data_IF_128959760943
#
_entry.id   IF_128959760943
#
_cell.length_a   1.000
_cell.length_b   1.000
_cell.length_c   1.000
_cell.angle_alpha   90.00
_cell.angle_beta   90.00
_cell.angle_gamma   90.00
#
_symmetry.space_group_name_H-M   'P 1'
#
loop_
_entity.id
_entity.type
_entity.pdbx_description
1 polymer ?
#
# COMPACT_ATOMS: atom_id res chain seq x y z
N UNK A 1 21.14 21.72 15.29
CA UNK A 1 21.63 20.20 14.56
C UNK A 1 22.22 21.26 13.13
N UNK A 2 23.90 21.16 12.80
CA UNK A 2 23.41 21.10 11.49
C UNK A 2 23.37 20.18 10.39
N UNK A 3 23.21 18.66 10.36
CA UNK A 3 22.41 17.99 9.83
C UNK A 3 21.30 17.80 10.21
N UNK A 4 20.94 17.41 8.72
CA UNK A 4 19.18 17.50 8.65
C UNK A 4 18.47 16.17 9.79
N UNK A 5 17.71 16.25 10.26
CA UNK A 5 17.07 14.89 11.33
C UNK A 5 16.26 13.74 10.25
N UNK A 6 16.37 12.56 10.15
CA UNK A 6 15.73 11.75 8.94
C UNK A 6 14.92 11.04 10.43
N UNK A 7 13.35 11.06 9.83
CA UNK A 7 12.70 9.85 10.40
C UNK A 7 12.61 8.74 9.81
N UNK A 8 12.39 8.01 10.50
CA UNK A 8 12.68 6.58 9.96
C UNK A 8 11.88 5.16 10.60
N UNK A 9 12.14 4.12 10.19
CA UNK A 9 10.78 3.18 11.14
C UNK A 9 9.36 3.33 10.98
N UNK A 10 8.86 2.98 12.57
CA UNK A 10 7.37 3.95 12.32
C UNK A 10 7.24 5.19 12.34
N UNK A 11 7.79 5.78 12.63
CA UNK A 11 7.37 7.06 12.29
C UNK A 11 7.58 7.74 11.16
N UNK A 12 8.57 7.49 10.16
CA UNK A 12 7.99 7.53 8.29
C UNK A 12 6.92 6.52 7.99
N UNK A 13 6.96 5.26 8.25
CA UNK A 13 5.54 4.75 8.18
C UNK A 13 4.00 5.27 8.23
N UNK A 14 4.27 6.02 9.52
CA UNK A 14 2.90 6.72 10.20
C UNK A 14 3.07 7.92 9.06
N UNK A 15 3.89 8.58 9.03
CA UNK A 15 3.96 9.95 7.96
C UNK A 15 3.24 9.78 6.86
N UNK A 16 3.91 8.25 5.82
CA UNK A 16 3.10 8.46 4.74
C UNK A 16 1.62 8.03 4.96
N UNK A 17 1.23 7.84 5.89
CA UNK A 17 -0.48 7.49 5.93
C UNK A 17 -1.29 9.08 6.79
N UNK A 18 -0.49 10.02 6.34
CA UNK A 18 -0.79 11.76 6.28
C UNK A 18 -1.29 12.05 5.14
N UNK A 19 -2.42 13.12 4.67
CA UNK A 19 -2.76 14.02 4.14
C UNK A 19 -1.67 15.22 3.13
N UNK A 20 -0.96 15.56 4.41
CA UNK A 20 0.63 16.23 4.19
C UNK A 20 1.19 15.21 3.21
N UNK A 21 1.83 14.01 3.89
CA UNK A 21 2.52 13.37 2.78
C UNK A 21 2.53 13.40 1.49
N UNK A 22 1.33 12.57 1.17
CA UNK A 22 0.40 12.54 -0.21
C UNK A 22 0.65 13.77 -0.80
N UNK A 23 0.10 14.86 -0.55
CA UNK A 23 0.09 16.59 -0.73
C UNK A 23 1.15 17.00 -1.51
N UNK A 24 1.89 16.11 -0.45
CA UNK A 24 3.91 16.77 -0.57
C UNK A 24 4.17 16.06 -1.73
N UNK A 25 3.80 14.56 -2.04
CA UNK A 25 4.63 13.71 -2.81
C UNK A 25 3.55 14.59 -4.33
N UNK A 26 2.38 14.93 -4.37
CA UNK A 26 1.78 15.51 -5.24
C UNK A 26 2.28 16.29 -5.90
N UNK A 27 2.32 17.57 -5.21
CA UNK A 27 3.64 19.06 -5.82
C UNK A 27 4.95 18.62 -6.04
N UNK A 28 5.45 17.73 -5.21
CA UNK A 28 6.94 16.84 -5.87
C UNK A 28 6.86 16.60 -7.34
N UNK A 29 5.58 15.39 -7.84
CA UNK A 29 5.11 14.76 -9.34
C UNK A 29 5.23 16.69 -9.93
N UNK A 30 4.07 17.09 -10.05
CA UNK A 30 3.61 18.70 -10.45
C UNK A 30 4.83 19.21 -11.05
N UNK A 31 5.95 19.43 -10.03
CA UNK A 31 6.90 20.34 -10.25
C UNK A 31 8.39 19.69 -11.11
N UNK A 32 8.25 18.29 -10.87
CA UNK A 32 9.28 17.49 -11.74
C UNK A 32 8.38 17.79 -13.30
N UNK A 33 7.47 17.37 -13.36
CA UNK A 33 6.56 17.38 -14.80
C UNK A 33 6.84 18.99 -15.61
N UNK A 34 6.52 19.89 -14.71
CA UNK A 34 7.11 21.60 -14.95
C UNK A 34 8.17 21.48 -15.52
N UNK A 35 8.94 20.84 -14.69
CA UNK A 35 10.32 21.43 -15.61
C UNK A 35 11.38 20.44 -15.98
N UNK A 36 10.39 19.35 -16.42
CA UNK A 36 11.07 17.83 -17.33
C UNK A 36 11.99 16.93 -16.82
N UNK A 37 11.95 17.12 -15.25
CA UNK A 37 12.72 16.24 -14.01
C UNK A 37 11.84 15.14 -13.61
N UNK A 38 12.57 14.30 -12.95
CA UNK A 38 11.94 13.57 -11.91
C UNK A 38 11.48 14.03 -10.45
N UNK A 39 10.56 13.64 -9.85
CA UNK A 39 9.74 14.47 -8.41
C UNK A 39 10.84 15.24 -7.56
N UNK A 40 10.60 16.29 -7.53
CA UNK A 40 11.50 17.30 -6.50
C UNK A 40 10.43 18.22 -5.43
N UNK A 41 11.27 18.82 -5.04
CA UNK A 41 10.52 20.38 -3.99
C UNK A 41 11.98 21.07 -3.94
N UNK A 42 11.51 22.22 -3.79
CA UNK A 42 12.73 22.83 -3.40
C UNK A 42 12.32 23.28 -1.80
N UNK A 43 13.17 24.50 -0.93
CA UNK A 43 13.19 24.75 0.40
C UNK A 43 12.00 25.88 0.56
N UNK A 44 11.41 26.59 -0.12
CA UNK A 44 10.49 27.15 -0.56
C UNK A 44 9.13 26.61 -0.51
N UNK A 45 8.94 24.85 -0.96
CA UNK A 45 7.78 24.10 -1.05
C UNK A 45 7.23 23.80 -0.07
N UNK A 46 8.65 23.60 1.38
CA UNK A 46 8.94 22.69 2.84
C UNK A 46 8.15 23.89 3.74
N UNK A 47 7.18 22.83 4.35
CA UNK A 47 6.88 24.03 5.79
C UNK A 47 7.89 23.73 6.90
N UNK A 48 8.07 25.57 7.21
CA UNK A 48 9.01 25.46 8.71
C UNK A 48 8.74 25.11 9.73
N UNK A 49 9.11 23.92 10.31
CA UNK A 49 8.59 23.80 11.89
C UNK A 49 10.27 23.87 12.87
N UNK A 50 10.81 24.90 12.50
CA UNK A 50 11.54 25.70 13.80
C UNK A 50 13.00 24.60 13.78
N UNK A 51 12.84 23.68 12.95
CA UNK A 51 14.10 22.67 13.21
C UNK A 51 15.83 23.11 12.89
N UNK A 52 15.08 24.30 11.88
CA UNK A 52 16.81 24.63 12.08
C UNK A 52 17.60 26.20 12.70
N UNK A 53 16.83 25.98 13.90
CA UNK A 53 17.34 26.64 14.96
C UNK A 53 18.47 26.16 15.75
N UNK A 54 19.74 27.32 15.62
CA UNK A 54 20.73 26.63 15.88
C UNK A 54 20.72 25.89 17.51
N UNK A 55 21.72 25.61 18.13
CA UNK A 55 21.54 25.24 19.22
C UNK A 55 19.96 24.37 20.29
N UNK A 56 19.24 24.42 19.56
CA UNK A 56 17.93 23.47 20.08
C UNK A 56 17.72 22.39 20.63
N UNK A 57 18.19 22.17 21.96
CA UNK A 57 18.05 21.24 22.57
C UNK A 57 17.27 20.13 22.06
N UNK A 58 17.91 18.20 22.61
CA UNK A 58 17.09 17.07 21.50
C UNK A 58 15.46 17.03 21.99
N UNK A 59 15.18 17.21 23.19
CA UNK A 59 14.11 17.33 23.54
C UNK A 59 12.92 18.43 23.06
N UNK A 60 13.45 19.80 22.57
CA UNK A 60 12.67 20.99 21.93
C UNK A 60 12.31 20.00 20.51
N UNK A 61 13.61 19.92 19.52
CA UNK A 61 13.45 18.99 18.48
C UNK A 61 12.67 18.00 18.35
N UNK A 62 12.83 16.95 19.26
CA UNK A 62 11.37 15.61 19.96
C UNK A 62 9.86 16.46 19.50
N UNK A 63 9.90 17.62 20.35
CA UNK A 63 8.46 18.41 20.45
C UNK A 63 8.10 18.87 19.47
N UNK A 64 8.70 19.57 18.78
CA UNK A 64 8.50 20.21 17.15
C UNK A 64 8.20 19.03 16.42
N UNK A 65 8.77 17.98 15.98
CA UNK A 65 8.53 17.09 15.51
C UNK A 65 7.15 16.27 15.69
N UNK A 66 6.93 16.06 17.22
CA UNK A 66 5.80 15.46 17.53
C UNK A 66 4.63 16.26 17.21
N UNK A 67 4.21 17.94 17.29
CA UNK A 67 3.32 18.50 16.99
C UNK A 67 3.25 18.86 15.93
N UNK A 68 3.82 18.39 15.04
CA UNK A 68 4.13 18.71 13.50
C UNK A 68 3.49 17.44 12.94
N UNK A 69 3.95 16.06 13.01
CA UNK A 69 3.28 14.62 12.71
C UNK A 69 1.43 14.95 13.17
N UNK A 70 1.29 15.51 14.56
CA UNK A 70 -0.13 15.53 14.97
C UNK A 70 -0.62 16.32 14.72
N UNK A 71 -0.33 17.55 13.64
CA UNK A 71 -1.15 18.61 13.11
C UNK A 71 -1.24 17.83 11.61
N UNK A 72 0.26 16.96 11.37
CA UNK A 72 -0.55 16.48 10.30
C UNK A 72 -1.45 14.50 9.95
N UNK A 73 -1.97 14.59 11.27
CA UNK A 73 -2.85 13.93 11.81
C UNK A 73 -2.71 12.44 12.29
N UNK A 74 -1.70 12.55 12.26
CA UNK A 74 -0.79 11.21 12.76
C UNK A 74 -1.38 11.15 14.62
N UNK A 75 -2.12 10.46 15.05
CA UNK A 75 -2.74 10.56 16.51
C UNK A 75 -1.48 10.53 17.50
N UNK A 76 -1.81 11.22 18.30
CA UNK A 76 -0.95 11.57 19.83
C UNK A 76 -0.55 10.58 20.30
N UNK A 77 -0.99 9.59 20.93
CA UNK A 77 -0.61 7.93 20.99
C UNK A 77 0.84 7.42 20.17
N UNK A 78 0.47 7.53 18.75
CA UNK A 78 1.22 6.90 18.10
C UNK A 78 2.26 8.04 17.47
N UNK A 79 2.49 9.22 17.56
CA UNK A 79 3.32 10.26 17.56
C UNK A 79 4.24 10.27 19.04
N UNK A 80 4.14 9.52 19.90
CA UNK A 80 4.73 9.82 21.01
C UNK A 80 6.10 9.05 21.48
N UNK A 81 6.71 8.52 20.57
CA UNK A 81 7.84 8.21 20.39
C UNK A 81 8.52 8.08 18.64
N UNK A 82 9.03 8.93 18.65
CA UNK A 82 10.40 9.12 17.38
C UNK A 82 10.88 8.61 17.36
N UNK A 83 11.02 7.24 15.74
CA UNK A 83 11.93 7.18 15.66
C UNK A 83 13.07 7.95 14.44
N UNK A 84 14.19 7.93 14.44
CA UNK A 84 15.33 8.74 13.45
C UNK A 84 16.22 7.64 13.08
N UNK A 85 16.80 7.96 12.02
CA UNK A 85 18.18 7.48 11.57
C UNK A 85 19.43 8.28 11.59
N UNK A 86 20.39 7.42 12.20
CA UNK A 86 21.75 8.19 12.72
C UNK A 86 22.43 7.36 11.35
N UNK A 87 24.10 8.06 10.92
CA UNK A 87 24.72 6.70 10.44
C UNK A 87 25.15 5.95 11.44
N UNK A 88 25.88 6.03 12.21
CA UNK A 88 26.60 5.81 13.14
C UNK A 88 26.25 5.53 15.10
N UNK A 89 26.96 4.75 15.14
CA UNK A 89 26.45 4.19 16.46
C UNK A 89 26.85 6.11 17.60
N UNK A 90 28.01 6.48 17.36
CA UNK A 90 28.09 8.22 18.24
C UNK A 90 27.14 8.76 17.10
N UNK A 91 26.53 8.84 16.64
CA UNK A 91 25.44 9.85 16.73
C UNK A 91 24.52 10.15 17.21
N UNK A 92 24.06 8.73 18.22
CA UNK A 92 22.96 8.88 18.37
C UNK A 92 23.03 9.69 19.80
N UNK A 93 21.75 9.85 19.99
CA UNK A 93 21.18 11.22 20.88
C UNK A 93 20.36 10.74 21.67
N UNK A 94 20.69 11.13 23.13
CA UNK A 94 20.10 10.41 24.32
C UNK A 94 18.52 11.60 24.81
N UNK A 95 17.77 10.95 24.49
CA UNK A 95 17.06 11.71 24.49
C UNK A 95 15.02 11.16 25.11
N UNK A 96 14.59 11.82 26.15
CA UNK A 96 13.04 10.98 26.44
C UNK A 96 12.41 11.32 24.98
N UNK A 97 11.34 9.84 24.30
CA UNK A 97 10.40 9.99 23.52
C UNK A 97 11.65 10.08 21.91
N UNK A 98 12.80 9.14 21.92
CA UNK A 98 13.61 9.43 20.82
C UNK A 98 14.07 8.45 20.78
N UNK A 99 13.90 7.47 19.51
CA UNK A 99 14.34 5.83 19.07
C UNK A 99 15.47 6.69 17.73
N UNK A 100 16.88 6.27 18.30
CA UNK A 100 17.94 6.06 17.20
C UNK A 100 17.88 4.87 16.74
N UNK A 101 17.93 4.76 15.13
CA UNK A 101 18.48 3.53 14.63
C UNK A 101 19.66 3.32 13.86
N UNK A 102 20.84 2.75 14.08
CA UNK A 102 22.06 3.20 13.37
C UNK A 102 21.39 2.73 11.90
N UNK A 103 22.17 3.80 10.51
CA UNK A 103 22.35 2.59 9.47
C UNK A 103 23.35 2.35 9.45
N UNK A 104 24.58 2.18 9.75
CA UNK A 104 25.55 1.87 9.56
C UNK A 104 26.71 2.22 8.33
N UNK A 105 26.69 3.73 8.11
CA UNK A 105 26.94 4.20 7.22
C UNK A 105 26.20 5.16 6.74
N UNK A 106 27.02 6.43 6.12
CA UNK A 106 26.35 7.59 5.36
C UNK A 106 25.22 7.31 4.50
N UNK A 107 24.46 8.06 4.97
CA UNK A 107 22.84 8.19 4.15
C UNK A 107 22.56 8.50 2.84
N UNK A 108 22.53 8.02 1.74
CA UNK A 108 22.87 8.86 0.51
C UNK A 108 21.06 9.51 0.04
N UNK A 109 21.86 10.59 -0.68
CA UNK A 109 20.16 11.78 -1.19
C UNK A 109 19.34 10.85 -1.86
N UNK A 110 19.82 9.96 -2.37
CA UNK A 110 18.88 9.03 -2.82
C UNK A 110 17.96 8.07 -2.12
N UNK A 111 18.20 7.72 -0.77
CA UNK A 111 17.23 6.91 0.12
C UNK A 111 16.59 7.72 1.50
N UNK A 112 16.60 9.09 0.84
CA UNK A 112 16.03 9.99 1.94
C UNK A 112 14.94 11.06 1.14
N UNK A 113 14.21 11.52 1.80
CA UNK A 113 13.19 12.82 0.80
C UNK A 113 13.36 13.73 2.07
N UNK A 114 13.19 15.01 1.51
CA UNK A 114 12.82 16.00 2.75
C UNK A 114 10.97 16.45 2.90
N UNK A 115 10.67 16.68 4.10
CA UNK A 115 9.66 16.42 4.40
C UNK A 115 8.83 17.94 4.89
N UNK A 116 10.11 18.16 5.36
CA UNK A 116 10.14 20.09 6.40
C UNK A 116 11.63 20.36 6.53
N UNK A 117 11.24 21.74 6.57
CA UNK A 117 12.97 22.42 6.54
C UNK A 117 13.94 21.85 7.69
N UNK A 118 14.82 20.98 7.52
CA UNK A 118 15.48 20.24 7.90
C UNK A 118 15.47 19.46 8.41
N UNK A 119 13.85 18.52 8.17
CA UNK A 119 13.62 16.99 8.64
C UNK A 119 13.05 16.07 7.26
N UNK A 120 13.80 15.33 7.13
CA UNK A 120 13.78 13.95 6.16
C UNK A 120 13.32 13.40 6.29
N UNK A 121 12.72 12.17 5.68
CA UNK A 121 11.72 10.85 5.81
C UNK A 121 12.77 9.92 4.97
N UNK A 122 13.31 8.69 5.64
CA UNK A 122 13.68 7.81 4.76
C UNK A 122 12.75 7.35 3.54
N UNK A 123 13.33 7.32 2.61
CA UNK A 123 12.84 6.84 1.18
C UNK A 123 11.79 5.67 1.16
N UNK A 124 11.25 5.50 0.18
CA UNK A 124 9.82 4.26 0.75
C UNK A 124 10.63 2.59 -0.02
N UNK A 125 11.62 2.62 -0.55
CA UNK A 125 12.27 1.37 -0.21
C UNK A 125 12.79 0.44 1.19
N UNK A 126 13.44 1.75 1.95
CA UNK A 126 14.16 1.50 3.02
C UNK A 126 13.45 2.07 4.19
N UNK A 127 11.77 2.63 4.10
CA UNK A 127 10.63 2.67 4.78
C UNK A 127 10.36 1.25 4.87
N UNK A 128 10.00 0.30 3.79
CA UNK A 128 9.19 -0.64 3.78
C UNK A 128 10.54 -1.99 4.36
N UNK A 129 12.05 -1.31 3.99
CA UNK A 129 12.73 -2.56 4.29
C UNK A 129 12.68 -2.63 5.72
N UNK A 130 12.73 -1.25 6.45
CA UNK A 130 12.93 -1.00 7.98
C UNK A 130 11.47 -1.44 8.71
N UNK A 131 10.47 -1.74 7.57
CA UNK A 131 8.63 -2.45 8.70
C UNK A 131 8.75 -3.55 8.61
N UNK A 132 9.32 -4.23 7.76
CA UNK A 132 9.68 -5.95 8.05
C UNK A 132 10.14 -6.05 8.73
N UNK A 133 10.63 -5.35 10.34
CA UNK A 133 11.50 -5.51 11.50
C UNK A 133 10.66 -5.62 12.61
N UNK A 134 9.22 -4.85 12.08
CA UNK A 134 8.20 -5.16 13.35
C UNK A 134 6.52 -5.57 12.44
N UNK A 135 6.80 -5.44 11.42
CA UNK A 135 4.98 -6.04 10.91
C UNK A 135 5.24 -7.04 10.33
N UNK A 136 4.31 -7.99 10.89
CA UNK A 136 4.62 -9.69 10.51
C UNK A 136 4.27 -9.64 8.62
N UNK A 137 4.31 -10.83 7.91
CA UNK A 137 4.36 -11.12 6.57
C UNK A 137 3.11 -10.30 5.99
N UNK A 138 1.71 -10.44 6.48
CA UNK A 138 0.52 -10.08 5.97
C UNK A 138 0.63 -8.41 5.95
N UNK A 139 0.80 -8.01 6.92
CA UNK A 139 0.84 -6.54 7.29
C UNK A 139 1.91 -5.74 6.62
N UNK A 140 2.98 -6.28 6.13
CA UNK A 140 3.86 -6.10 5.43
C UNK A 140 3.31 -6.13 3.90
N UNK A 141 3.53 -7.30 3.27
CA UNK A 141 2.50 -6.96 2.16
C UNK A 141 1.32 -6.01 1.68
N UNK A 142 0.70 -5.76 3.02
CA UNK A 142 -0.37 -5.00 2.69
C UNK A 142 0.13 -3.83 2.11
N UNK A 143 1.25 -2.81 3.32
CA UNK A 143 2.10 -1.90 3.10
C UNK A 143 2.28 -1.80 1.99
N UNK A 144 3.10 -2.97 1.32
CA UNK A 144 3.38 -3.28 -0.25
C UNK A 144 2.82 -2.53 -1.18
N UNK A 145 1.26 -3.01 -1.07
CA UNK A 145 0.11 -2.56 -1.66
C UNK A 145 0.00 -0.94 -1.50
N UNK A 146 -0.11 -0.74 -0.54
CA UNK A 146 -0.35 0.84 0.02
C UNK A 146 0.78 2.00 -1.11
N UNK A 147 2.28 1.43 -0.55
CA UNK A 147 3.11 1.80 -1.43
C UNK A 147 2.84 1.90 -3.06
N UNK A 148 2.30 1.13 -3.93
CA UNK A 148 2.76 0.51 -5.15
C UNK A 148 0.90 0.66 -5.74
N UNK A 149 0.05 0.90 -4.23
CA UNK A 149 -1.61 1.34 -5.16
C UNK A 149 -1.52 2.87 -5.41
N UNK A 150 -3.02 3.00 -5.99
CA UNK A 150 -3.82 4.32 -6.49
C UNK A 150 -4.17 4.96 -5.24
N UNK A 151 -4.39 4.37 -3.99
CA UNK A 151 -4.50 4.69 -2.97
C UNK A 151 -3.97 5.30 -1.58
N UNK A 152 -4.26 5.84 -0.17
CA UNK A 152 -3.52 5.55 0.71
C UNK A 152 -4.79 5.68 1.89
N UNK A 153 -4.36 5.79 3.33
CA UNK A 153 -5.25 5.44 4.21
C UNK A 153 -5.16 6.35 5.36
N UNK A 154 -5.37 7.66 5.10
CA UNK A 154 -5.33 8.43 6.01
C UNK A 154 -6.31 8.12 7.35
N UNK A 155 -5.61 8.82 8.45
CA UNK A 155 -5.88 8.24 9.98
C UNK A 155 -7.60 8.82 10.55
N UNK A 156 -8.01 7.96 11.15
CA UNK A 156 -9.76 8.13 11.20
C UNK A 156 -10.67 8.97 10.13
N UNK A 157 -9.98 8.27 9.02
CA UNK A 157 -10.54 8.90 7.58
C UNK A 157 -10.91 7.56 6.47
N UNK A 158 -11.49 8.03 5.73
CA UNK A 158 -11.73 6.67 4.67
C UNK A 158 -11.04 6.72 4.08
N UNK A 159 -10.20 5.97 3.01
CA UNK A 159 -9.35 5.73 2.04
C UNK A 159 -9.52 6.90 1.46
N UNK A 160 -8.62 7.41 0.15
CA UNK A 160 -8.21 8.59 -0.71
C UNK A 160 -7.35 8.18 -1.53
N UNK A 161 -7.96 8.31 -2.88
CA UNK A 161 -7.59 7.91 -4.46
C UNK A 161 -5.86 8.71 -4.50
N UNK A 162 -4.95 8.46 -4.48
CA UNK A 162 -3.61 9.04 -4.72
C UNK A 162 -2.76 8.35 -5.68
N UNK A 163 -1.41 9.21 -6.17
CA UNK A 163 -0.90 8.38 -6.86
C UNK A 163 -0.13 7.52 -6.33
N UNK A 164 0.74 6.28 -6.82
CA UNK A 164 1.54 5.70 -5.90
C UNK A 164 2.56 5.95 -5.53
N UNK A 165 3.08 5.67 -4.44
CA UNK A 165 4.40 6.53 -3.93
C UNK A 165 5.79 5.71 -4.59
N UNK A 166 5.63 4.67 -5.08
CA UNK A 166 6.69 4.16 -5.82
C UNK A 166 5.95 2.87 -6.55
N UNK A 167 6.19 2.30 -7.61
CA UNK A 167 6.39 0.97 -8.05
C UNK A 167 6.91 0.14 -8.14
N UNK A 168 6.27 -1.44 -8.00
CA UNK A 168 7.13 -2.85 -7.31
C UNK A 168 8.33 -2.72 -7.58
N UNK A 169 9.00 -2.37 -9.20
CA UNK A 169 9.81 -2.36 -9.95
C UNK A 169 10.39 -1.55 -9.10
N UNK A 170 10.31 -0.17 -8.86
CA UNK A 170 11.67 0.85 -7.75
C UNK A 170 11.38 0.32 -6.35
N UNK A 171 10.54 -0.14 -6.08
CA UNK A 171 11.20 -0.98 -4.73
C UNK A 171 11.89 -2.20 -4.58
N UNK A 172 11.35 -3.33 -5.72
CA UNK A 172 12.59 -4.07 -5.68
C UNK A 172 13.84 -3.83 -5.93
N UNK A 173 13.97 -2.64 -6.83
CA UNK A 173 15.97 -2.58 -6.98
C UNK A 173 16.03 -1.43 -5.54
N UNK A 174 15.28 -0.74 -5.25
CA UNK A 174 15.63 -0.16 -4.38
C UNK A 174 15.91 -1.22 -2.78
N UNK A 175 15.34 -2.16 -2.45
CA UNK A 175 15.29 -3.26 -1.76
C UNK A 175 16.45 -4.35 -2.25
N UNK A 176 17.08 -4.67 -3.39
CA UNK A 176 18.13 -4.97 -3.64
C UNK A 176 19.59 -3.83 -3.88
N UNK A 177 19.41 -2.79 -3.56
CA UNK A 177 20.63 -1.90 -3.02
C UNK A 177 20.39 -1.91 -1.37
N UNK A 178 19.81 -2.02 -0.64
CA UNK A 178 19.49 -2.58 0.60
C UNK A 178 20.36 -3.49 1.32
N UNK A 179 21.95 -3.60 0.90
CA UNK A 179 22.00 -5.25 1.62
C UNK A 179 22.83 -4.93 2.50
N UNK A 180 22.49 -6.27 3.64
CA UNK A 180 23.10 -5.74 4.81
C UNK A 180 22.00 -5.13 5.61
N UNK A 181 20.96 -4.30 5.24
CA UNK A 181 20.02 -3.82 5.98
C UNK A 181 18.66 -4.79 7.28
N UNK A 182 18.81 -4.67 7.93
CA UNK A 182 17.87 -4.95 8.84
C UNK A 182 16.44 -5.77 8.15
N UNK A 183 15.60 -7.02 7.90
CA UNK A 183 14.77 -6.22 7.59
C UNK A 183 14.55 -7.27 5.76
N UNK A 184 15.79 -6.53 5.07
CA UNK A 184 15.73 -6.92 3.47
C UNK A 184 15.24 -8.20 3.29
N UNK A 185 15.86 -9.55 3.59
CA UNK A 185 15.02 -10.61 3.30
C UNK A 185 13.65 -10.83 3.58
N UNK A 186 12.80 -10.37 3.89
CA UNK A 186 11.86 -10.37 4.78
C UNK A 186 10.91 -9.38 4.11
N UNK A 187 11.37 -8.35 3.50
CA UNK A 187 10.91 -7.12 2.11
C UNK A 187 10.96 -8.03 0.86
N UNK A 188 12.04 -8.26 0.77
CA UNK A 188 12.39 -9.22 -0.48
C UNK A 188 10.73 -10.32 -0.64
N UNK A 189 10.97 -11.28 0.46
CA UNK A 189 10.07 -12.41 0.54
C UNK A 189 8.49 -11.83 0.54
N UNK A 190 8.13 -10.68 0.85
CA UNK A 190 6.89 -9.76 1.06
C UNK A 190 6.90 -9.43 -0.83
N UNK A 191 7.59 -8.41 -1.47
CA UNK A 191 7.40 -8.15 -2.53
C UNK A 191 6.98 -8.79 -4.04
N UNK A 192 7.21 -10.21 -3.28
CA UNK A 192 6.87 -11.28 -4.66
C UNK A 192 5.36 -11.37 -4.61
N UNK A 193 4.64 -10.61 -3.86
CA UNK A 193 3.05 -11.12 -3.11
C UNK A 193 2.49 -9.28 -3.74
N UNK A 194 3.31 -8.69 -4.23
CA UNK A 194 2.93 -7.45 -4.37
C UNK A 194 2.68 -7.09 -5.84
N UNK A 195 1.38 -6.02 -6.32
CA UNK A 195 1.48 -5.56 -7.63
C UNK A 195 0.97 -4.48 -7.31
N UNK A 196 1.15 -3.54 -8.72
CA UNK A 196 1.39 -2.66 -9.14
C UNK A 196 -0.38 -2.17 -9.36
N UNK A 197 -0.65 -0.89 -8.66
CA UNK A 197 -2.13 -0.33 -9.53
C UNK A 197 -3.52 -0.66 -8.81
N UNK A 198 -3.22 -1.23 -7.49
CA UNK A 198 -5.06 -1.57 -6.68
C UNK A 198 -5.03 0.03 -6.32
N UNK A 199 -6.49 -0.13 -6.52
CA UNK A 199 -7.25 1.54 -5.83
C UNK A 199 -7.55 1.45 -4.95
N UNK A 200 -8.46 0.49 -4.45
CA UNK A 200 -8.63 0.26 -3.27
C UNK A 200 -7.95 -0.33 -1.84
N UNK A 201 -8.51 -0.39 -0.83
CA UNK A 201 -8.03 -1.15 0.55
C UNK A 201 -9.43 -2.91 0.17
N UNK A 202 -10.23 -2.74 -0.58
CA UNK A 202 -10.44 -3.73 -0.97
C UNK A 202 -10.54 -4.62 -2.00
N UNK A 203 -9.82 -3.71 -3.34
CA UNK A 203 -8.95 -4.68 -4.31
C UNK A 203 -7.23 -5.36 -3.77
N UNK A 204 -6.94 -4.69 -2.76
CA UNK A 204 -5.20 -4.91 -2.11
C UNK A 204 -6.48 -6.22 -1.18
N UNK A 205 -7.23 -6.10 -0.46
CA UNK A 205 -7.58 -7.52 -0.26
C UNK A 205 -8.01 -8.89 -0.91
N UNK A 206 -9.02 -8.90 -1.61
CA UNK A 206 -8.68 -9.46 -2.96
C UNK A 206 -7.58 -9.67 -3.74
N UNK A 207 -6.86 -9.26 -4.31
CA UNK A 207 -5.34 -9.34 -4.39
C UNK A 207 -4.73 -10.41 -3.40
N UNK A 208 -4.35 -10.15 -2.30
CA UNK A 208 -4.10 -10.66 -1.35
C UNK A 208 -4.62 -12.21 -0.82
N UNK A 209 -5.70 -12.57 -1.43
CA UNK A 209 -6.45 -13.75 -1.32
C UNK A 209 -5.57 -14.22 -2.24
N UNK A 210 -5.95 -13.59 -3.89
CA UNK A 210 -5.29 -14.70 -4.90
C UNK A 210 -3.71 -14.90 -5.01
N UNK A 211 -3.29 -13.89 -4.25
CA UNK A 211 -1.73 -13.75 -4.46
C UNK A 211 -0.98 -14.03 -3.56
N UNK A 212 -1.35 -14.17 -2.29
CA UNK A 212 -0.47 -14.33 -1.03
C UNK A 212 -0.21 -16.21 -1.04
N UNK A 213 0.81 -16.03 -0.54
CA UNK A 213 1.32 -17.77 -0.88
C UNK A 213 0.57 -18.43 0.25
N UNK A 214 0.54 -19.72 0.42
CA UNK A 214 -1.20 -20.07 1.34
C UNK A 214 -0.37 -20.56 2.25
N UNK A 215 1.02 -20.81 2.59
CA UNK A 215 0.91 -20.65 4.00
C UNK A 215 0.65 -19.19 4.68
N UNK A 216 -0.04 -18.47 4.61
CA UNK A 216 -0.40 -17.12 5.26
C UNK A 216 -2.52 -17.05 4.56
N UNK A 217 -2.61 -18.23 3.99
CA UNK A 217 -3.99 -17.83 3.46
C UNK A 217 -4.75 -17.97 2.06
N UNK A 218 -3.41 -17.46 1.15
CA UNK A 218 -3.71 -16.87 -0.02
C UNK A 218 -3.66 -17.95 -1.29
N UNK A 219 -3.41 -17.87 -2.30
CA UNK A 219 -4.06 -19.24 -3.35
C UNK A 219 -2.52 -19.20 -4.03
N UNK A 220 -1.47 -18.42 -3.20
CA UNK A 220 -0.44 -17.91 -4.13
C UNK A 220 -0.33 -18.25 -5.44
N UNK A 221 -1.15 -17.40 -6.29
CA UNK A 221 -1.31 -17.32 -8.39
C UNK A 221 -0.72 -15.77 -8.42
N UNK A 222 0.27 -15.99 -8.43
CA UNK A 222 0.78 -14.36 -9.21
C UNK A 222 0.81 -14.08 -10.59
N UNK A 223 0.28 -14.44 -11.84
CA UNK A 223 0.28 -14.41 -12.99
C UNK A 223 -0.94 -13.54 -13.33
N UNK A 224 -1.02 -12.37 -12.49
CA UNK A 224 -2.15 -11.36 -12.49
C UNK A 224 -1.61 -10.35 -12.64
N UNK A 225 -2.27 -9.22 -12.86
CA UNK A 225 -2.34 -7.48 -13.19
C UNK A 225 -3.36 -7.17 -13.02
N UNK A 226 -3.28 -5.92 -11.91
CA UNK A 226 -4.25 -4.98 -11.46
C UNK A 226 -4.96 -4.07 -11.61
N UNK A 227 -5.85 -3.95 -11.84
CA UNK A 227 -6.66 -2.69 -13.13
C UNK A 227 -6.55 -2.76 -14.29
N UNK A 228 -6.44 -3.85 -14.70
CA UNK A 228 -6.08 -4.58 -16.53
C UNK A 228 -7.44 -3.47 -17.10
N UNK A 229 -6.52 -2.74 -17.89
CA UNK A 229 -7.56 -2.40 -18.71
C UNK A 229 -7.94 -3.38 -20.35
N UNK A 230 -9.14 -3.69 -20.39
CA UNK A 230 -9.34 -4.47 -21.47
C UNK A 230 -10.23 -3.80 -22.52
N UNK A 231 -9.34 -3.48 -23.70
CA UNK A 231 -9.82 -3.00 -24.95
C UNK A 231 -11.18 -3.49 -25.57
N UNK A 232 -12.43 -3.39 -25.60
CA UNK A 232 -13.35 -3.93 -26.73
C UNK A 232 -13.36 -3.61 -28.32
N UNK A 233 -12.89 -5.15 -28.53
CA UNK A 233 -12.38 -5.39 -29.84
C UNK A 233 -13.95 -4.81 -30.83
N UNK A 234 -13.58 -4.34 -32.52
CA UNK A 234 -14.59 -3.99 -33.02
C UNK A 234 -15.60 -4.43 -33.15
N UNK A 235 -15.24 -5.99 -33.30
CA UNK A 235 -16.53 -7.27 -33.53
C UNK A 235 -17.38 -6.87 -32.13
N UNK A 236 -17.32 -6.62 -31.11
CA UNK A 236 -18.17 -6.66 -30.23
C UNK A 236 -18.92 -5.52 -30.04
N UNK A 237 -18.05 -4.51 -30.78
CA UNK A 237 -18.71 -2.96 -30.22
C UNK A 237 -20.26 -2.55 -29.94
N UNK A 238 -20.95 -3.99 -30.93
CA UNK A 238 -22.34 -3.63 -30.81
C UNK A 238 -23.20 -4.55 -29.72
N UNK A 239 -22.33 -5.29 -28.92
CA UNK A 239 -22.87 -5.95 -28.10
C UNK A 239 -22.46 -5.02 -26.70
N UNK A 240 -22.03 -3.84 -26.43
CA UNK A 240 -21.70 -3.01 -25.29
C UNK A 240 -21.65 -1.91 -25.95
N UNK A 241 -21.77 -0.55 -25.22
CA UNK A 241 -21.49 0.80 -25.50
C UNK A 241 -19.99 1.16 -25.12
N UNK A 242 -19.50 0.50 -24.29
CA UNK A 242 -17.91 0.13 -23.65
C UNK A 242 -16.88 0.61 -24.70
N UNK A 243 -15.81 1.03 -24.46
CA UNK A 243 -14.98 0.87 -25.48
C UNK A 243 -13.70 0.23 -24.64
N UNK A 244 -13.80 0.04 -23.75
CA UNK A 244 -12.66 -0.80 -22.51
C UNK A 244 -13.68 -1.04 -21.11
N UNK A 245 -12.87 -1.82 -20.85
CA UNK A 245 -13.22 -2.38 -18.79
C UNK A 245 -11.99 -2.69 -18.19
N UNK A 246 -12.38 -2.02 -17.00
CA UNK A 246 -10.88 -2.14 -15.91
C UNK A 246 -11.31 -3.39 -15.26
N UNK A 247 -10.51 -4.04 -14.96
CA UNK A 247 -10.90 -5.85 -14.42
C UNK A 247 -9.61 -5.51 -13.26
N UNK A 248 -10.55 -5.66 -11.50
CA UNK A 248 -9.52 -5.36 -10.37
C UNK A 248 -8.36 -6.44 -10.63
N UNK A 249 -8.75 -7.23 -10.48
CA UNK A 249 -7.64 -8.79 -10.83
C UNK A 249 -7.71 -9.25 -12.19
N UNK A 250 -7.13 -9.15 -13.19
CA UNK A 250 -7.05 -10.65 -14.24
C UNK A 250 -5.62 -10.57 -14.09
N UNK A 251 -6.16 -12.54 -15.00
CA UNK A 251 -5.22 -12.94 -15.41
C UNK A 251 -5.25 -13.43 -16.58
N UNK A 252 -3.91 -12.72 -17.06
CA UNK A 252 -4.06 -13.39 -19.05
C UNK A 252 -3.65 -14.53 -19.31
N UNK A 253 -2.97 -15.02 -18.60
CA UNK A 253 -2.57 -16.52 -19.16
C UNK A 253 -3.99 -17.64 -18.82
N UNK A 254 -4.71 -17.00 -18.25
CA UNK A 254 -6.29 -17.64 -17.93
C UNK A 254 -7.57 -16.96 -18.70
N UNK A 255 -7.22 -16.12 -19.20
CA UNK A 255 -8.44 -14.70 -19.32
C UNK A 255 -9.69 -15.33 -18.38
N UNK A 256 -8.94 -15.03 -17.08
CA UNK A 256 -9.97 -14.89 -16.04
C UNK A 256 -10.07 -13.50 -15.06
N UNK A 257 -10.91 -12.72 -15.09
CA UNK A 257 -11.03 -11.79 -14.00
C UNK A 257 -11.82 -11.80 -12.98
N UNK A 258 -10.92 -11.08 -11.89
CA UNK A 258 -12.00 -11.31 -10.63
C UNK A 258 -11.94 -9.81 -10.03
N UNK A 259 -13.32 -9.15 -9.72
CA UNK A 259 -13.83 -8.01 -9.70
C UNK A 259 -14.82 -7.93 -8.12
N UNK A 260 -14.51 -7.34 -7.50
CA UNK A 260 -14.82 -6.64 -6.15
C UNK A 260 -16.32 -5.80 -6.00
N UNK A 261 -17.25 -6.76 -5.44
CA UNK A 261 -18.42 -5.23 -5.55
C UNK A 261 -18.78 -5.51 -4.19
N UNK A 262 -18.52 -3.97 -4.31
CA UNK A 262 -18.86 -3.40 -2.49
C UNK A 262 -20.38 -2.76 -2.87
N UNK A 263 -21.25 -3.71 -2.18
CA UNK A 263 -22.64 -3.32 -1.99
C UNK A 263 -22.63 -1.43 -1.76
N UNK A 264 -23.08 -0.58 -3.20
CA UNK A 264 -23.42 0.76 -2.83
C UNK A 264 -25.29 0.92 -2.97
N UNK A 265 -26.30 0.63 -2.00
CA UNK A 265 -27.61 0.92 -2.19
C UNK A 265 -27.94 1.72 -3.58
N UNK A 266 -28.38 1.13 -3.95
CA UNK A 266 -29.04 1.93 -5.02
C UNK A 266 -29.59 1.11 -6.65
N UNK A 267 -30.92 0.35 -6.97
CA UNK A 267 -31.46 0.77 -8.14
C UNK A 267 -31.16 -0.72 -9.06
N UNK A 268 -32.23 -1.28 -10.16
CA UNK A 268 -32.40 -2.23 -10.40
C UNK A 268 -31.46 -1.86 -12.17
N UNK A 269 -31.61 -0.24 -12.28
CA UNK A 269 -30.53 0.08 -13.24
C UNK A 269 -29.41 -0.37 -13.57
N UNK A 270 -28.10 -0.28 -12.51
CA UNK A 270 -27.58 -0.90 -12.44
C UNK A 270 -27.06 -2.25 -12.39
N UNK A 271 -28.07 -2.89 -11.72
CA UNK A 271 -27.79 -4.51 -12.53
C UNK A 271 -28.16 -4.75 -13.77
N UNK A 272 -28.80 -4.39 -14.39
CA UNK A 272 -28.95 -4.36 -15.41
C UNK A 272 -27.14 -3.61 -16.68
N UNK A 273 -26.77 -2.93 -16.24
CA UNK A 273 -25.55 -2.56 -16.47
C UNK A 273 -24.26 -3.44 -16.63
N UNK A 274 -24.70 -4.06 -15.15
CA UNK A 274 -23.26 -4.96 -14.72
C UNK A 274 -23.75 -6.40 -15.93
N UNK A 275 -24.25 -6.85 -15.50
CA UNK A 275 -25.61 -8.00 -16.70
C UNK A 275 -24.96 -7.34 -17.69
N UNK A 276 -25.15 -6.40 -18.51
CA UNK A 276 -24.10 -6.23 -19.80
C UNK A 276 -23.02 -6.28 -20.16
N UNK A 277 -22.15 -5.64 -19.32
CA UNK A 277 -21.05 -5.28 -18.86
C UNK A 277 -20.76 -7.54 -18.70
N UNK A 278 -20.92 -8.08 -17.99
CA UNK A 278 -20.63 -9.24 -17.80
C UNK A 278 -20.90 -9.97 -19.26
N UNK A 279 -21.62 -10.22 -19.55
CA UNK A 279 -22.34 -10.90 -21.26
C UNK A 279 -21.31 -10.27 -21.70
N UNK A 280 -20.94 -8.83 -21.80
CA UNK A 280 -19.23 -8.60 -23.13
C UNK A 280 -18.51 -9.10 -23.06
N UNK A 281 -18.05 -9.39 -21.54
CA UNK A 281 -16.47 -10.01 -21.27
C UNK A 281 -16.73 -11.57 -21.74
N UNK A 282 -18.03 -11.86 -21.42
CA UNK A 282 -18.30 -12.99 -21.75
C UNK A 282 -18.08 -13.78 -23.13
N UNK A 283 -18.07 -12.78 -24.04
CA UNK A 283 -18.80 -12.80 -25.68
C UNK A 283 -17.30 -12.81 -25.82
N UNK A 284 -16.31 -11.81 -25.50
CA UNK A 284 -15.20 -11.73 -25.67
C UNK A 284 -14.09 -13.13 -24.63
N UNK A 285 -15.17 -13.82 -24.16
CA UNK A 285 -14.06 -15.12 -24.04
C UNK A 285 -13.36 -15.16 -22.94
N UNK A 286 -13.92 -13.98 -21.94
CA UNK A 286 -13.61 -13.99 -20.51
C UNK A 286 -13.92 -14.68 -19.43
N UNK A 287 -13.67 -15.54 -18.57
CA UNK A 287 -14.55 -15.93 -17.13
C UNK A 287 -14.22 -14.98 -15.90
N UNK A 288 -15.60 -14.30 -16.01
CA UNK A 288 -15.52 -13.35 -14.81
C UNK A 288 -15.71 -13.91 -12.84
N UNK A 289 -14.99 -13.42 -12.42
CA UNK A 289 -15.69 -13.80 -10.51
C UNK A 289 -16.44 -12.62 -10.27
N UNK A 290 -17.27 -12.71 -9.63
CA UNK A 290 -17.31 -11.07 -9.00
C UNK A 290 -17.71 -11.57 -7.58
N UNK A 291 -16.87 -11.50 -6.19
CA UNK A 291 -16.79 -11.11 -4.87
C UNK A 291 -17.72 -9.95 -4.39
N UNK A 292 -18.76 -10.38 -3.58
CA UNK A 292 -19.31 -9.86 -2.82
C UNK A 292 -18.60 -9.08 -1.68
N UNK A 293 -19.25 -7.95 -1.00
CA UNK A 293 -18.89 -7.64 0.41
C UNK A 293 -19.45 -8.49 1.66
N UNK A 294 -20.54 -9.36 1.20
CA UNK A 294 -21.12 -10.50 2.06
C UNK A 294 -20.39 -11.70 1.98
N UNK A 295 -19.90 -12.18 0.88
CA UNK A 295 -18.99 -13.17 0.68
C UNK A 295 -17.72 -12.85 1.02
N UNK A 296 -17.31 -11.76 1.47
CA UNK A 296 -16.36 -11.29 2.41
C UNK A 296 -15.71 -11.39 4.00
N UNK A 297 -17.00 -11.01 4.40
CA UNK A 297 -18.14 -11.15 5.62
C UNK A 297 -17.58 -12.30 6.30
N UNK A 298 -18.63 -13.87 5.73
CA UNK A 298 -18.70 -14.98 6.13
C UNK A 298 -17.58 -15.60 5.36
N UNK A 299 -17.09 -16.11 6.58
CA UNK A 299 -15.59 -17.75 6.37
C UNK A 299 -16.36 -18.61 5.16
N UNK A 300 -17.05 -18.94 5.41
CA UNK A 300 -17.74 -20.24 4.31
C UNK A 300 -18.00 -19.80 2.92
N UNK A 301 -18.40 -19.13 2.85
CA UNK A 301 -18.91 -18.08 1.99
C UNK A 301 -17.75 -17.28 0.62
N UNK A 302 -16.63 -17.06 1.69
CA UNK A 302 -15.03 -16.24 1.12
C UNK A 302 -14.84 -17.94 0.62
N UNK A 303 -15.18 -19.28 1.56
CA UNK A 303 -14.05 -20.61 1.05
C UNK A 303 -14.80 -20.74 -0.42
N UNK A 304 -16.25 -20.82 -0.42
CA UNK A 304 -16.76 -21.65 -1.16
C UNK A 304 -16.01 -20.48 -2.64
N UNK A 305 -16.19 -19.00 -2.68
CA UNK A 305 -15.53 -18.08 -3.45
C UNK A 305 -14.60 -17.90 -4.34
N UNK A 306 -13.11 -18.57 -3.05
CA UNK A 306 -12.08 -18.83 -3.29
C UNK A 306 -12.00 -19.88 -4.01
N UNK A 307 -12.04 -21.05 -3.32
CA UNK A 307 -12.61 -22.46 -4.47
C UNK A 307 -13.01 -21.95 -6.28
N UNK A 308 -14.12 -21.28 -6.31
CA UNK A 308 -14.43 -21.11 -7.83
C UNK A 308 -13.17 -20.50 -8.50
N UNK A 309 -13.20 -19.32 -8.14
CA UNK A 309 -11.95 -18.49 -8.49
C UNK A 309 -10.44 -19.56 -8.62
N UNK A 310 -9.91 -20.57 -7.85
CA UNK A 310 -8.97 -21.08 -7.78
C UNK A 310 -9.36 -22.17 -9.13
N UNK A 311 -10.74 -22.63 -8.93
CA UNK A 311 -11.20 -23.77 -10.41
C UNK A 311 -10.46 -22.77 -11.72
N UNK A 312 -11.24 -21.87 -12.28
CA UNK A 312 -11.18 -20.91 -12.96
C UNK A 312 -9.61 -20.40 -13.31
N UNK A 313 -8.85 -20.19 -12.15
CA UNK A 313 -7.45 -20.08 -12.39
C UNK A 313 -6.51 -21.43 -12.98
N UNK A 314 -7.30 -22.54 -12.92
CA UNK A 314 -6.55 -23.64 -13.20
C UNK A 314 -5.66 -24.06 -12.11
N UNK A 315 -6.18 -24.03 -11.05
CA UNK A 315 -4.85 -23.91 -9.60
C UNK A 315 -5.37 -25.14 -8.53
N UNK A 316 -4.93 -25.92 -8.24
CA UNK A 316 -5.05 -27.23 -6.94
C UNK A 316 -5.41 -25.88 -5.63
N UNK A 317 -6.24 -26.32 -4.87
CA UNK A 317 -6.39 -25.76 -3.75
C UNK A 317 -6.06 -26.73 -2.62
N UNK A 318 -5.44 -26.63 -2.10
CA UNK A 318 -5.49 -27.29 -0.51
C UNK A 318 -7.17 -27.16 0.46
N UNK A 319 -7.13 -28.80 0.53
CA UNK A 319 -8.76 -28.71 0.83
C UNK A 319 -8.43 -29.03 2.94
N UNK A 320 -7.34 -29.38 3.39
CA UNK A 320 -7.08 -29.34 4.50
C UNK A 320 -7.68 -28.42 5.59
N UNK A 321 -8.40 -28.96 5.97
CA UNK A 321 -8.89 -27.71 7.57
C UNK A 321 -7.73 -26.50 8.02
N UNK A 322 -6.44 -27.14 7.92
CA UNK A 322 -5.12 -26.06 8.02
C UNK A 322 -5.53 -24.67 7.07
N UNK A 323 -6.03 -25.41 5.94
CA UNK A 323 -5.36 -24.38 4.76
C UNK A 323 -6.81 -23.33 5.01
N UNK A 324 -7.85 -23.57 5.59
CA UNK A 324 -8.85 -23.52 5.50
C UNK A 324 -9.08 -22.28 6.54
N UNK A 325 -8.66 -22.72 7.85
CA UNK A 325 -7.98 -21.96 9.12
C UNK A 325 -7.19 -20.73 8.57
N UNK A 326 -6.24 -21.04 7.77
CA UNK A 326 -5.04 -19.83 7.37
C UNK A 326 -5.96 -18.68 6.59
N UNK A 327 -6.97 -19.23 5.74
CA UNK A 327 -7.37 -18.44 4.75
C UNK A 327 -8.65 -17.96 5.19
N UNK A 328 -8.90 -18.25 6.50
CA UNK A 328 -10.02 -17.52 7.29
C UNK A 328 -9.11 -16.39 8.02
N UNK A 329 -8.34 -16.99 8.48
CA UNK A 329 -7.24 -15.85 9.34
C UNK A 329 -6.63 -14.51 8.03
N UNK A 330 -6.23 -15.33 6.89
CA UNK A 330 -6.14 -14.00 5.93
C UNK A 330 -7.38 -12.83 5.87
N UNK A 331 -8.59 -13.71 5.50
CA UNK A 331 -9.95 -12.96 5.53
C UNK A 331 -9.99 -12.13 6.35
N UNK A 332 -9.59 -12.23 7.58
CA UNK A 332 -10.13 -11.38 8.86
C UNK A 332 -9.32 -10.28 8.95
N UNK A 333 -7.50 -10.72 8.57
CA UNK A 333 -6.48 -10.11 8.22
C UNK A 333 -6.85 -8.89 7.54
N UNK A 334 -7.00 -9.23 6.21
CA UNK A 334 -7.74 -8.00 5.04
C UNK A 334 -8.69 -7.26 5.26
N UNK A 335 -9.99 -7.55 6.14
CA UNK A 335 -11.09 -7.00 5.88
C UNK A 335 -11.24 -5.88 7.68
N UNK A 336 -10.14 -6.30 8.52
CA UNK A 336 -10.21 -5.81 9.43
C UNK A 336 -10.83 -3.97 9.78
N UNK A 337 -10.02 -3.52 9.06
CA UNK A 337 -10.50 -2.01 9.79
C UNK A 337 -11.92 -1.50 8.69
N UNK A 338 -12.36 -2.45 8.10
CA UNK A 338 -13.81 -2.38 7.46
C UNK A 338 -14.70 -2.95 8.50
N UNK A 339 -14.58 -3.99 9.40
CA UNK A 339 -15.39 -4.32 10.02
C UNK A 339 -15.28 -3.59 11.32
N UNK A 340 -14.08 -2.96 11.31
CA UNK A 340 -14.36 -2.06 12.36
C UNK A 340 -15.51 -0.48 12.10
N UNK A 341 -15.41 0.24 10.89
CA UNK A 341 -16.08 0.65 10.12
C UNK A 341 -17.68 0.64 10.60
N UNK A 342 -17.99 -1.06 10.55
CA UNK A 342 -19.42 -0.96 10.78
C UNK A 342 -20.06 -1.49 12.15
N UNK A 343 -18.96 -1.12 13.27
CA UNK A 343 -19.70 -1.70 14.36
C UNK A 343 -19.37 0.07 14.89
N UNK A 344 -19.04 0.75 14.28
CA UNK A 344 -19.13 2.56 14.82
C UNK A 344 -20.05 3.28 13.95
N UNK A 345 -21.15 2.21 13.12
CA UNK A 345 -22.36 2.68 12.33
C UNK A 345 -23.56 2.31 12.97
#
# INVERSE_FOLDING_TARGET
MDIPVVLSHKTAWLLRRTKHFADMRDRARERGRQCGEGPFLEDADLPDIGLREYGAPAHTVVQRITDALVSWGVPAQDAADIDVLVPFHNDRVRSRHLACHVHGGIVGEESVLPVARGLLSVGDALCFTQAATWMDRRALIEFGYELCGRYYLPFGQPYAEHDPYASKLELSQGVARLRGTRGVTAARTALASVFDGSRSPMETALAMMVTAPRSLGGLEYRHVSLNHRLDVPRAFSRCTPSTYYEIDLFSPTRSVGVEYDGEAHGETSRRGHDAERLNALSLMGYDMKVLTSVQFAHQLNMHRAMNAVAQSLGIKVDRSAQFQKRQDELRRFVIRGWLDARNES
#
